data_IF_192504862218
#
_entry.id   IF_192504862218
#
_cell.length_a   1.000
_cell.length_b   1.000
_cell.length_c   1.000
_cell.angle_alpha   90.00
_cell.angle_beta   90.00
_cell.angle_gamma   90.00
#
_symmetry.space_group_name_H-M   'P 1'
#
loop_
_entity.id
_entity.type
_entity.pdbx_description
1 polymer ?
#
# COMPACT_ATOMS: atom_id res chain seq x y z
N UNK A 1 8.25 16.55 -27.94
CA UNK A 1 8.42 15.09 -27.88
C UNK A 1 8.36 15.36 -25.99
N UNK A 2 7.20 15.05 -25.40
CA UNK A 2 6.83 15.23 -23.89
C UNK A 2 7.67 13.63 -23.23
N UNK A 3 8.64 14.39 -22.67
CA UNK A 3 9.67 13.13 -21.62
C UNK A 3 8.81 12.55 -20.76
N UNK A 4 8.35 11.76 -20.71
CA UNK A 4 7.65 10.91 -19.33
C UNK A 4 8.52 10.66 -18.29
N UNK A 5 8.51 11.28 -17.33
CA UNK A 5 9.46 11.24 -15.94
C UNK A 5 8.88 9.85 -15.70
N UNK A 6 9.88 8.82 -15.48
CA UNK A 6 10.10 6.96 -14.92
C UNK A 6 9.80 7.32 -13.86
N UNK A 7 9.35 6.81 -12.40
CA UNK A 7 9.55 6.75 -11.14
C UNK A 7 9.80 5.06 -10.84
N UNK A 8 10.67 5.11 -10.35
CA UNK A 8 11.32 3.95 -9.81
C UNK A 8 10.66 3.05 -8.66
N UNK A 9 10.10 2.03 -8.56
CA UNK A 9 9.61 1.59 -7.16
C UNK A 9 10.39 0.90 -6.03
N UNK A 10 10.12 1.58 -4.87
CA UNK A 10 10.84 1.24 -3.71
C UNK A 10 10.41 -0.53 -3.28
N UNK A 11 9.25 -0.43 -3.93
CA UNK A 11 8.78 -2.45 -3.85
C UNK A 11 9.41 -3.32 -4.84
N UNK A 12 10.19 -2.82 -5.87
CA UNK A 12 10.64 -3.43 -6.67
C UNK A 12 11.59 -2.30 -7.80
N UNK A 13 12.65 -2.64 -7.89
CA UNK A 13 13.72 -1.13 -7.87
C UNK A 13 14.21 -1.54 -9.63
N UNK A 14 13.62 -2.98 -9.86
CA UNK A 14 13.55 -3.02 -11.49
C UNK A 14 12.01 -2.86 -12.19
N UNK A 15 11.22 -2.14 -11.46
CA UNK A 15 9.94 -1.90 -12.00
C UNK A 15 10.16 -0.08 -11.98
N UNK A 16 9.52 0.30 -13.38
CA UNK A 16 9.19 1.82 -13.49
C UNK A 16 8.31 2.01 -13.91
N UNK A 17 7.62 2.93 -13.41
CA UNK A 17 5.83 3.25 -13.32
C UNK A 17 5.92 4.77 -14.24
N UNK A 18 5.13 5.09 -15.60
CA UNK A 18 4.91 6.75 -16.08
C UNK A 18 3.50 6.18 -15.95
N UNK A 19 3.52 7.79 -15.85
CA UNK A 19 1.91 8.17 -15.56
C UNK A 19 1.27 8.57 -17.38
N UNK A 20 1.93 8.31 -18.05
CA UNK A 20 1.90 8.56 -19.72
C UNK A 20 0.30 8.96 -20.04
N UNK A 21 -0.40 7.95 -19.28
CA UNK A 21 -2.04 8.17 -20.47
C UNK A 21 -2.62 6.22 -20.37
N UNK A 22 -3.77 6.72 -20.44
CA UNK A 22 -4.81 5.28 -20.89
C UNK A 22 -5.32 4.72 -19.27
N UNK A 23 -6.42 4.16 -18.89
CA UNK A 23 -7.14 3.54 -17.79
C UNK A 23 -6.38 2.53 -17.49
N UNK A 24 -6.44 2.86 -15.74
CA UNK A 24 -5.63 1.98 -14.74
C UNK A 24 -5.88 0.56 -14.69
N UNK A 25 -5.21 -0.15 -15.71
CA UNK A 25 -5.15 -1.80 -15.44
C UNK A 25 -5.15 -2.48 -13.98
N UNK A 26 -6.16 -3.51 -13.89
CA UNK A 26 -6.30 -4.36 -12.43
C UNK A 26 -4.85 -4.44 -11.93
N UNK A 27 -3.47 -5.36 -13.10
CA UNK A 27 -2.19 -5.37 -12.85
C UNK A 27 -1.52 -3.96 -12.20
N UNK A 28 -1.59 -3.31 -13.19
CA UNK A 28 -1.41 -1.30 -12.39
C UNK A 28 -1.75 -1.17 -11.09
N UNK A 29 -2.90 -0.84 -11.24
CA UNK A 29 -3.15 -0.55 -9.83
C UNK A 29 -2.56 -1.33 -8.62
N UNK A 30 -2.80 -2.70 -8.84
CA UNK A 30 -2.24 -3.15 -8.11
C UNK A 30 -0.84 -3.56 -7.66
N UNK A 31 0.12 -3.07 -8.26
CA UNK A 31 1.45 -2.72 -8.41
C UNK A 31 1.55 -1.21 -7.46
N UNK A 32 0.48 -0.40 -7.56
CA UNK A 32 0.61 0.61 -7.11
C UNK A 32 -0.04 0.73 -5.61
N UNK A 33 -0.47 -0.12 -5.01
CA UNK A 33 -1.38 -0.74 -3.72
C UNK A 33 0.57 -1.38 -2.93
N UNK A 34 0.58 -1.85 -3.65
CA UNK A 34 2.15 -3.10 -3.39
C UNK A 34 3.02 -1.54 -2.88
N UNK A 35 3.17 -0.63 -4.16
CA UNK A 35 4.66 0.36 -3.68
C UNK A 35 3.72 1.44 -2.39
N UNK A 36 3.16 1.69 -2.69
CA UNK A 36 2.10 2.62 -1.04
C UNK A 36 2.52 1.53 -0.19
N UNK A 37 2.00 0.46 -0.19
CA UNK A 37 2.25 -0.69 0.96
C UNK A 37 3.63 -0.39 1.19
N UNK A 38 4.29 -0.83 0.27
CA UNK A 38 6.16 -0.44 0.65
C UNK A 38 6.63 0.83 1.03
N UNK A 39 5.73 1.87 0.73
CA UNK A 39 6.71 3.30 0.73
C UNK A 39 6.35 3.42 2.55
N UNK A 40 5.12 3.20 2.76
CA UNK A 40 4.34 3.02 4.42
C UNK A 40 4.78 2.34 5.65
N UNK A 41 6.38 1.36 4.80
CA UNK A 41 6.45 0.46 5.45
C UNK A 41 5.34 -0.63 6.50
N UNK A 42 4.18 -0.52 5.62
CA UNK A 42 2.68 -1.02 6.12
C UNK A 42 2.62 -2.45 6.80
N UNK A 43 3.44 -3.12 6.31
CA UNK A 43 3.21 -4.33 7.03
C UNK A 43 3.60 -4.27 8.34
N UNK A 44 5.27 -3.32 8.84
CA UNK A 44 5.75 -3.55 9.94
C UNK A 44 4.74 -2.52 10.80
N UNK A 45 3.98 -1.34 10.34
CA UNK A 45 3.42 -0.63 10.53
C UNK A 45 2.32 -1.35 11.59
N UNK A 46 1.57 -2.51 10.67
CA UNK A 46 0.37 -3.40 11.02
C UNK A 46 0.86 -4.04 12.16
N UNK A 47 2.23 -4.94 12.34
CA UNK A 47 2.54 -5.47 13.04
C UNK A 47 2.62 -4.70 14.44
N UNK A 48 2.88 -3.65 14.58
CA UNK A 48 3.18 -3.02 16.19
C UNK A 48 1.80 -2.07 16.49
N UNK A 49 0.87 -1.99 15.25
CA UNK A 49 -0.52 -1.20 15.55
C UNK A 49 -1.69 -2.62 16.50
N UNK A 50 -0.98 -3.95 15.84
CA UNK A 50 -2.38 -4.92 15.74
C UNK A 50 -1.48 -6.06 16.81
N UNK A 51 -1.95 -5.55 17.87
CA UNK A 51 -1.74 -6.63 19.19
C UNK A 51 -2.36 -7.90 18.96
N UNK A 52 -1.91 -9.28 18.56
CA UNK A 52 -3.00 -10.71 18.65
C UNK A 52 -2.78 -11.34 19.70
N UNK A 53 -1.86 -11.00 20.66
CA UNK A 53 -1.21 -12.46 21.83
C UNK A 53 -0.69 -11.17 22.64
N UNK A 54 -1.76 -10.50 22.65
CA UNK A 54 -1.96 -9.89 24.68
C UNK A 54 -3.14 -10.82 25.57
N UNK A 55 -3.10 -10.41 26.07
CA UNK A 55 -4.44 -10.86 27.15
C UNK A 55 -5.68 -10.32 27.29
N UNK A 56 -5.94 -10.17 26.12
CA UNK A 56 -7.13 -9.67 25.84
C UNK A 56 -8.00 -10.77 25.34
N UNK A 57 -8.67 -11.18 26.01
CA UNK A 57 -10.35 -12.56 25.65
C UNK A 57 -10.54 -12.26 24.39
N UNK A 58 -11.19 -10.71 24.13
CA UNK A 58 -11.75 -10.50 23.15
C UNK A 58 -11.56 -8.88 22.90
N UNK A 59 -11.59 -8.60 21.66
CA UNK A 59 -11.19 -6.80 21.60
C UNK A 59 -12.72 -6.67 20.55
N UNK A 60 -13.43 -5.53 21.09
CA UNK A 60 -14.56 -4.64 20.39
C UNK A 60 -13.99 -3.72 19.75
N UNK A 61 -13.99 -4.26 18.21
CA UNK A 61 -13.96 -3.19 17.19
C UNK A 61 -15.28 -2.39 16.98
N UNK A 62 -14.64 -1.13 16.83
CA UNK A 62 -15.62 -0.44 16.39
C UNK A 62 -14.99 0.47 15.53
N UNK A 63 -16.42 1.01 13.98
CA UNK A 63 -15.74 1.41 13.08
C UNK A 63 -15.72 3.54 13.36
N UNK A 64 -15.40 3.77 12.63
CA UNK A 64 -15.04 5.17 12.72
C UNK A 64 -16.54 5.67 13.56
N UNK A 65 -17.70 5.36 13.09
CA UNK A 65 -19.11 5.43 13.36
C UNK A 65 -19.21 5.02 14.42
N UNK A 66 -18.73 4.51 15.03
CA UNK A 66 -18.53 3.71 16.22
C UNK A 66 -20.13 2.79 16.04
N UNK A 67 -20.43 2.30 15.08
CA UNK A 67 -21.40 1.51 14.42
C UNK A 67 -21.48 -0.06 15.15
#
# INVERSE_FOLDING_TARGET
MTILNDTVLESNKYLKLNFGGGDLSSDAGLLLIKEFACKLDFVNTLKKEIKTNDSASFRFHKDDENL
#
